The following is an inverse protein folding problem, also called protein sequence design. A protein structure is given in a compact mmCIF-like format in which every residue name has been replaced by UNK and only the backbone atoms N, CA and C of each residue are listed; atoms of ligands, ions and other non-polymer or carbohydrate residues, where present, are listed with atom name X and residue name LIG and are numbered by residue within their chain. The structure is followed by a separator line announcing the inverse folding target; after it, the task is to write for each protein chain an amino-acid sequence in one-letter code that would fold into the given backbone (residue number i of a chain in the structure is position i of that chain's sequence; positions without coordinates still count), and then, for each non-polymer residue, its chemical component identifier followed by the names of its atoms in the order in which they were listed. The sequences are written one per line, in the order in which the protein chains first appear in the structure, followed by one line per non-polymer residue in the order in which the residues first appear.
data_IF_347533967397
#
_entry.id   IF_347533967397
#
_cell.length_a   1.000
_cell.length_b   1.000
_cell.length_c   1.000
_cell.angle_alpha   90.00
_cell.angle_beta   90.00
_cell.angle_gamma   90.00
#
_symmetry.space_group_name_H-M   'P 1'
#
loop_
_entity.id
_entity.type
_entity.pdbx_description
1 polymer ?
#
# COMPACT_ATOMS: atom_id res chain seq x y z
N UNK A 1 21.24 12.11 -17.67
CA UNK A 1 20.47 12.29 -18.75
C UNK A 1 20.12 10.60 -18.69
N UNK A 2 18.67 11.16 -18.66
CA UNK A 2 17.64 9.67 -18.92
C UNK A 2 18.05 8.25 -17.37
N UNK A 3 17.68 7.98 -16.92
CA UNK A 3 16.19 7.61 -17.11
C UNK A 3 15.01 7.54 -15.59
N UNK A 4 14.00 7.83 -15.49
CA UNK A 4 13.08 7.61 -14.59
C UNK A 4 12.72 6.33 -14.92
N UNK A 5 12.91 5.59 -14.20
CA UNK A 5 12.44 3.98 -13.72
C UNK A 5 11.44 3.59 -13.13
N UNK A 6 10.33 4.44 -12.82
CA UNK A 6 9.38 4.17 -11.93
C UNK A 6 8.71 2.56 -13.04
N UNK A 7 8.44 2.44 -11.94
CA UNK A 7 6.99 1.36 -12.07
C UNK A 7 7.17 -0.15 -13.13
N UNK A 8 8.79 -0.64 -13.26
CA UNK A 8 8.51 -1.92 -14.14
C UNK A 8 9.67 -3.12 -13.10
N UNK A 9 10.14 -2.50 -11.91
CA UNK A 9 11.27 -3.88 -11.05
C UNK A 9 10.30 -4.41 -10.22
N UNK A 10 9.04 -4.14 -9.48
CA UNK A 10 8.63 -4.85 -8.84
C UNK A 10 7.56 -6.01 -8.96
N UNK A 11 7.52 -6.83 -10.51
CA UNK A 11 6.49 -7.27 -10.48
C UNK A 11 6.40 -8.75 -10.57
N UNK A 12 8.23 -9.20 -9.87
CA UNK A 12 8.11 -10.61 -10.10
C UNK A 12 8.07 -11.53 -8.49
N UNK A 13 8.80 -10.97 -7.42
CA UNK A 13 9.14 -11.65 -6.44
C UNK A 13 8.61 -11.16 -5.09
N UNK A 14 7.61 -10.34 -4.72
CA UNK A 14 7.34 -10.20 -3.25
C UNK A 14 5.83 -10.32 -2.72
N UNK A 15 6.22 -12.07 -2.23
CA UNK A 15 5.30 -12.26 -1.62
C UNK A 15 6.47 -12.14 -0.64
N UNK A 16 6.28 -10.82 0.05
CA UNK A 16 7.41 -10.46 1.49
C UNK A 16 6.69 -9.78 2.43
N UNK A 17 5.86 -10.31 3.57
CA UNK A 17 5.87 -10.01 4.88
C UNK A 17 6.44 -8.39 4.76
N UNK A 18 5.21 -7.62 5.11
CA UNK A 18 5.78 -6.31 5.56
C UNK A 18 7.09 -5.33 5.80
N UNK A 19 8.01 -5.64 4.35
CA UNK A 19 9.67 -5.04 4.66
C UNK A 19 10.21 -4.89 3.88
N UNK A 20 9.00 -4.59 2.84
CA UNK A 20 9.39 -4.54 1.09
C UNK A 20 8.52 -3.25 0.90
N UNK A 21 7.32 -2.69 1.35
CA UNK A 21 6.62 -1.74 1.29
C UNK A 21 7.53 -0.35 1.35
N UNK A 22 7.58 1.14 1.06
CA UNK A 22 7.69 1.75 1.55
C UNK A 22 7.01 2.57 2.48
N UNK A 23 7.31 2.53 3.70
CA UNK A 23 6.65 3.60 5.11
C UNK A 23 6.27 4.82 4.53
N UNK A 24 6.13 5.54 3.37
CA UNK A 24 6.21 7.19 3.08
C UNK A 24 5.13 6.69 1.46
N UNK A 25 4.24 6.88 1.17
CA UNK A 25 4.00 7.31 -0.27
C UNK A 25 2.54 8.28 -0.01
N UNK A 26 2.53 9.26 -1.10
CA UNK A 26 1.62 9.99 -1.30
C UNK A 26 0.85 10.04 -2.16
N UNK A 27 -0.42 9.28 -2.49
CA UNK A 27 -0.82 9.10 -3.87
C UNK A 27 -0.99 8.00 -4.32
N UNK A 28 0.05 6.66 -3.83
CA UNK A 28 0.46 5.18 -4.48
C UNK A 28 -0.88 4.77 -4.42
N UNK A 29 -1.58 4.09 -5.29
CA UNK A 29 -2.22 2.83 -5.93
C UNK A 29 -1.68 1.17 -5.14
N UNK A 30 -2.82 0.94 -4.20
CA UNK A 30 -2.80 0.00 -3.96
C UNK A 30 -4.58 -1.14 -3.67
N UNK A 31 -4.70 -0.27 -5.06
CA UNK A 31 -6.24 -0.96 -5.39
C UNK A 31 -6.26 -2.13 -5.97
N UNK A 32 -7.29 -3.39 -6.06
CA UNK A 32 -7.40 -4.46 -6.20
C UNK A 32 -6.91 -5.49 -5.72
N UNK A 33 -5.31 -5.30 -4.73
CA UNK A 33 -4.40 -5.97 -3.81
C UNK A 33 -5.07 -6.81 -2.91
N UNK A 34 -4.60 -7.86 -2.71
CA UNK A 34 -4.28 -8.69 -1.51
C UNK A 34 -3.34 -8.36 -0.58
N UNK A 35 -3.65 -7.40 0.43
CA UNK A 35 -3.03 -6.63 1.48
C UNK A 35 -3.17 -7.71 2.88
N UNK A 36 -3.64 -8.59 2.73
CA UNK A 36 -4.71 -9.57 4.01
C UNK A 36 -3.18 -9.80 4.83
N UNK A 37 -3.88 -9.54 6.46
CA UNK A 37 -2.52 -9.57 7.33
C UNK A 37 -1.24 -8.64 6.96
N UNK A 38 -1.46 -7.94 6.09
CA UNK A 38 0.12 -6.92 6.44
C UNK A 38 0.34 -6.06 8.05
N UNK A 39 1.88 -5.45 8.27
CA UNK A 39 1.05 -4.77 9.03
C UNK A 39 2.15 -3.26 8.59
N UNK A 40 1.09 -1.92 8.39
CA UNK A 40 1.14 -1.04 8.37
C UNK A 40 1.05 -0.29 8.81
N UNK A 41 1.37 -0.51 10.21
CA UNK A 41 1.61 0.65 11.05
C UNK A 41 2.61 1.60 11.42
N UNK A 42 2.22 2.91 11.42
CA UNK A 42 3.18 4.05 11.17
C UNK A 42 3.30 4.62 9.62
N UNK A 43 2.32 4.07 8.91
CA UNK A 43 3.17 4.50 7.16
C UNK A 43 2.34 5.69 7.22
N UNK A 44 3.19 6.41 6.40
CA UNK A 44 2.56 7.68 5.50
C UNK A 44 1.69 7.51 4.53
N UNK A 45 0.75 6.57 4.39
CA UNK A 45 -0.14 6.92 3.39
C UNK A 45 -1.17 7.61 2.96
N UNK A 46 -0.95 9.16 2.57
CA UNK A 46 -1.59 10.14 2.51
C UNK A 46 -2.15 10.23 0.94
N UNK A 47 -3.48 10.09 0.73
CA UNK A 47 -4.47 9.90 -0.64
C UNK A 47 -4.01 8.64 -0.96
N UNK A 48 -3.71 7.32 -0.33
CA UNK A 48 -3.49 6.22 -1.34
C UNK A 48 -4.66 5.72 -1.72
N UNK A 49 -4.68 4.90 -2.64
CA UNK A 49 -5.98 4.32 -3.44
C UNK A 49 -6.08 2.73 -3.01
N UNK A 50 -6.53 2.36 -2.10
CA UNK A 50 -7.12 1.52 -1.38
C UNK A 50 -8.08 0.83 -2.08
N UNK A 51 -8.84 1.37 -3.32
CA UNK A 51 -10.28 0.66 -3.49
C UNK A 51 -10.41 -0.88 -4.07
N UNK A 52 -11.58 -1.35 -3.60
CA UNK A 52 -11.39 -2.79 -3.78
C UNK A 52 -10.34 -3.42 -3.82
N UNK A 53 -9.54 -3.68 -2.04
CA UNK A 53 -8.42 -3.58 -2.11
C UNK A 53 -8.93 -4.99 -0.64
N UNK A 54 -8.62 -6.11 -0.33
CA UNK A 54 -8.53 -6.97 0.78
C UNK A 54 -7.14 -6.70 2.08
N UNK A 55 -7.65 -5.56 2.84
CA UNK A 55 -7.48 -5.22 4.02
C UNK A 55 -7.81 -5.84 4.97
N UNK A 56 -8.31 -7.14 5.13
CA UNK A 56 -8.11 -8.05 6.33
C UNK A 56 -7.40 -8.09 7.24
N UNK A 57 -7.50 -8.01 8.57
CA UNK A 57 -6.04 -8.32 9.64
C UNK A 57 -4.96 -7.74 9.46
N UNK A 58 -5.05 -6.54 8.12
CA UNK A 58 -3.97 -5.86 8.53
C UNK A 58 -3.54 -4.11 9.32
N UNK A 59 -2.64 -4.47 10.52
CA UNK A 59 -2.20 -3.84 11.24
C UNK A 59 -2.13 -2.02 10.72
N UNK A 60 -2.93 -1.38 10.84
CA UNK A 60 -3.20 0.17 10.71
C UNK A 60 -2.70 0.93 11.89
N UNK A 61 -2.08 0.59 12.88
CA UNK A 61 -1.96 1.02 14.01
C UNK A 61 -0.77 2.37 13.99
N UNK A 62 -0.71 3.71 13.60
CA UNK A 62 -0.26 4.62 14.05
C UNK A 62 -0.20 5.02 12.42
N UNK A 63 -0.96 4.62 11.84
CA UNK A 63 -1.29 4.97 9.88
C UNK A 63 -1.56 6.27 9.93
N UNK A 64 -0.72 6.83 9.05
CA UNK A 64 -1.34 8.03 8.28
C UNK A 64 -2.05 7.83 7.23
N UNK A 65 -3.51 7.56 6.94
CA UNK A 65 -3.93 7.63 5.96
C UNK A 65 -5.36 8.74 5.74
N UNK A 66 -4.90 10.09 5.98
CA UNK A 66 -5.87 10.91 5.69
C UNK A 66 -6.08 11.45 3.58
N UNK A 67 -6.87 11.14 4.05
CA UNK A 67 -7.42 11.11 1.64
C UNK A 67 -6.96 10.28 1.08
N UNK A 68 -7.08 8.64 1.74
CA UNK A 68 -6.99 7.72 1.36
C UNK A 68 -8.30 6.78 1.03
N UNK A 69 -8.16 6.14 -0.08
CA UNK A 69 -9.81 5.72 -0.89
C UNK A 69 -9.92 4.57 -0.61
N UNK A 70 -10.94 4.28 0.35
CA UNK A 70 -10.76 2.41 0.59
C UNK A 70 -12.02 2.25 0.02
N UNK A 71 -12.73 2.78 -1.16
CA UNK A 71 -14.56 2.29 -1.75
C UNK A 71 -13.64 0.88 -1.87
N UNK A 72 -14.90 0.27 -1.55
CA UNK A 72 -15.12 -1.64 -1.71
C UNK A 72 -13.86 -1.86 -0.99
N UNK A 73 -13.31 -1.36 -0.28
CA UNK A 73 -11.99 -2.40 0.43
C UNK A 73 -12.72 -3.19 1.28
N UNK A 74 -11.91 -4.71 1.63
CA UNK A 74 -12.48 -5.36 2.39
C UNK A 74 -11.48 -5.46 3.91
N UNK A 75 -12.02 -5.13 5.25
CA UNK A 75 -11.05 -4.41 6.40
C UNK A 75 -11.46 -5.11 7.46
#
# INVERSE_FOLDING_TARGET
MELFVGALFTALLTVAAASGLPSNCTGCSFAHRDLHGLDFSGVNYVGVDFAHSNLQHVNLRNANLTGADFRDADL
#
